data_IF_445327046554
#
_entry.id   IF_445327046554
#
_cell.length_a   1.000
_cell.length_b   1.000
_cell.length_c   1.000
_cell.angle_alpha   90.00
_cell.angle_beta   90.00
_cell.angle_gamma   90.00
#
_symmetry.space_group_name_H-M   'P 1'
#
loop_
_entity.id
_entity.type
_entity.pdbx_description
1 polymer ?
#
# COMPACT_ATOMS: atom_id res chain seq x y z
N UNK A 1 4.50 -31.82 16.22
CA UNK A 1 3.51 -30.30 15.19
C UNK A 1 2.26 -30.97 14.37
N UNK A 2 1.16 -30.54 14.64
CA UNK A 2 0.10 -31.08 14.41
C UNK A 2 -0.13 -30.54 12.86
N UNK A 3 -0.66 -31.45 12.00
CA UNK A 3 -0.54 -31.23 10.62
C UNK A 3 -1.95 -30.39 10.25
N UNK A 4 -2.50 -29.75 10.91
CA UNK A 4 -3.40 -28.87 11.10
C UNK A 4 -3.00 -27.19 11.76
N UNK A 5 -2.34 -27.54 12.52
CA UNK A 5 -1.51 -26.03 13.04
C UNK A 5 -0.63 -26.16 11.81
N UNK A 6 0.07 -26.46 11.09
CA UNK A 6 1.03 -26.58 9.82
C UNK A 6 0.19 -25.55 8.69
N UNK A 7 -0.67 -26.38 8.35
CA UNK A 7 -1.87 -25.61 6.97
C UNK A 7 -2.37 -24.65 7.55
N UNK A 8 -3.05 -24.09 9.04
CA UNK A 8 -2.99 -22.70 9.20
C UNK A 8 -2.04 -22.01 8.81
N UNK A 9 -0.89 -22.73 9.59
CA UNK A 9 0.32 -21.43 9.56
C UNK A 9 0.74 -21.06 8.19
N UNK A 10 0.34 -21.84 6.92
CA UNK A 10 0.86 -21.44 5.57
C UNK A 10 -0.13 -20.65 4.94
N UNK A 11 -1.38 -21.01 5.52
CA UNK A 11 -2.72 -20.05 5.03
C UNK A 11 -2.33 -18.63 5.41
N UNK A 12 -2.67 -18.53 6.30
CA UNK A 12 -2.01 -17.01 7.23
C UNK A 12 -0.69 -16.57 6.44
N UNK A 13 0.59 -17.04 6.22
CA UNK A 13 1.68 -16.69 5.62
C UNK A 13 0.68 -16.10 4.06
N UNK A 14 0.21 -16.56 3.19
CA UNK A 14 -0.15 -16.73 2.15
C UNK A 14 -1.36 -15.48 2.19
N UNK A 15 -2.35 -15.40 3.32
CA UNK A 15 -3.16 -14.44 3.27
C UNK A 15 -2.94 -13.09 3.73
N UNK A 16 -1.68 -12.85 4.54
CA UNK A 16 -1.49 -11.58 5.02
C UNK A 16 -0.12 -11.29 3.92
N UNK A 17 0.51 -11.77 3.55
CA UNK A 17 1.81 -11.61 2.73
C UNK A 17 1.51 -11.55 1.32
N UNK A 18 0.40 -12.43 0.99
CA UNK A 18 -0.24 -12.35 -0.21
C UNK A 18 -0.85 -11.26 -0.73
N UNK A 19 -2.17 -10.60 0.28
CA UNK A 19 -2.85 -9.53 0.24
C UNK A 19 -2.03 -8.12 0.54
N UNK A 20 -0.76 -8.54 1.49
CA UNK A 20 -0.12 -7.08 1.36
C UNK A 20 0.60 -6.80 -0.27
N UNK A 21 1.34 -7.76 -0.62
CA UNK A 21 2.13 -7.43 -2.06
C UNK A 21 1.12 -7.27 -2.55
N UNK A 22 -0.10 -7.91 -3.05
CA UNK A 22 -0.91 -7.50 -4.28
C UNK A 22 -1.65 -5.79 -4.02
N UNK A 23 -2.10 -5.27 -2.45
CA UNK A 23 -2.08 -4.11 -2.20
C UNK A 23 -1.13 -2.86 -2.55
N UNK A 24 0.38 -3.28 -1.84
CA UNK A 24 1.08 -2.64 -2.67
C UNK A 24 1.64 -2.72 -4.01
N UNK A 25 1.40 -3.63 -4.80
CA UNK A 25 1.27 -3.66 -6.33
C UNK A 25 0.24 -2.58 -6.50
N UNK A 26 -0.55 -2.72 -6.47
CA UNK A 26 -1.95 -1.58 -6.63
C UNK A 26 -1.99 -0.53 -6.65
N UNK A 27 -1.05 -0.35 -5.43
CA UNK A 27 -0.98 0.98 -4.90
C UNK A 27 0.38 1.73 -5.62
N UNK A 28 1.48 1.12 -6.05
CA UNK A 28 2.18 1.33 -7.11
C UNK A 28 1.66 1.63 -8.68
N UNK A 29 0.88 0.82 -8.75
CA UNK A 29 -0.07 1.15 -10.21
C UNK A 29 -0.96 1.84 -10.20
N UNK A 30 -1.77 2.61 -9.08
CA UNK A 30 -2.92 3.53 -8.58
C UNK A 30 -2.26 4.75 -7.55
N UNK A 31 -1.30 5.07 -8.18
CA UNK A 31 -1.05 6.42 -6.68
C UNK A 31 -2.26 7.06 -6.51
N UNK A 32 -2.39 7.00 -4.99
CA UNK A 32 -2.90 8.29 -4.24
C UNK A 32 -3.30 9.86 -4.74
N UNK A 33 -2.48 9.97 -5.24
CA UNK A 33 -1.98 11.04 -5.81
C UNK A 33 -2.65 11.87 -6.77
N UNK A 34 -3.54 10.56 -7.65
CA UNK A 34 -4.42 10.92 -9.01
C UNK A 34 -5.65 10.64 -8.60
N UNK A 35 -6.10 10.01 -7.14
CA UNK A 35 -7.08 9.29 -6.85
C UNK A 35 -7.90 10.48 -5.79
N UNK A 36 -9.49 10.09 -6.18
CA UNK A 36 -10.11 10.65 -5.29
C UNK A 36 -10.02 12.90 -5.39
N UNK A 37 -10.78 13.41 -4.28
CA UNK A 37 -11.05 14.88 -4.45
C UNK A 37 -9.60 16.01 -4.01
N UNK A 38 -8.65 14.93 -3.49
CA UNK A 38 -7.03 15.40 -3.12
C UNK A 38 -6.52 15.05 -4.72
N UNK A 39 -6.56 14.32 -5.23
CA UNK A 39 -5.77 14.06 -5.94
C UNK A 39 -5.66 15.29 -7.67
N UNK A 40 -6.58 16.27 -7.27
CA UNK A 40 -7.39 17.19 -8.21
C UNK A 40 -6.37 18.50 -7.67
N UNK A 41 -5.67 18.78 -6.34
CA UNK A 41 -5.78 19.70 -5.68
C UNK A 41 -3.96 20.30 -5.53
N UNK A 42 -3.74 21.30 -6.28
CA UNK A 42 -2.05 22.20 -6.03
C UNK A 42 -1.59 21.44 -4.96
N UNK A 43 -2.33 21.88 -4.01
CA UNK A 43 -1.87 21.70 -2.74
C UNK A 43 -1.18 20.46 -2.05
N UNK A 44 -1.85 18.89 -2.46
CA UNK A 44 -1.75 18.14 -2.23
C UNK A 44 -0.22 17.05 -2.49
N UNK A 45 0.43 17.96 -3.75
CA UNK A 45 1.34 17.29 -4.88
C UNK A 45 2.57 17.57 -3.82
N UNK A 46 3.00 15.63 -3.92
CA UNK A 46 4.86 15.19 -3.73
C UNK A 46 5.29 16.65 -4.01
N UNK A 47 5.34 17.42 -5.27
CA UNK A 47 6.06 18.14 -5.48
C UNK A 47 6.37 19.41 -4.38
N UNK A 48 5.26 19.57 -3.60
CA UNK A 48 4.96 20.94 -3.34
C UNK A 48 5.19 20.60 -0.82
N UNK A 49 5.28 19.71 -0.99
CA UNK A 49 5.06 18.37 0.06
C UNK A 49 7.06 18.94 0.43
N UNK A 50 7.40 18.56 -0.80
CA UNK A 50 9.28 17.81 -0.92
C UNK A 50 9.69 19.84 -0.79
N UNK A 51 8.96 20.89 -1.58
CA UNK A 51 9.52 21.95 -1.42
C UNK A 51 9.07 22.91 -0.18
N UNK A 52 8.47 22.42 0.97
CA UNK A 52 8.12 22.73 2.50
C UNK A 52 9.15 22.17 3.31
N UNK A 53 10.14 21.49 3.04
CA UNK A 53 10.80 20.62 4.21
C UNK A 53 12.00 21.15 3.99
N UNK A 54 12.44 22.15 2.98
CA UNK A 54 14.08 22.89 2.52
C UNK A 54 13.35 24.44 3.10
N UNK A 55 13.05 24.37 3.85
CA UNK A 55 12.32 26.04 4.87
C UNK A 55 12.11 25.67 6.45
#
# INVERSE_FOLDING_TARGET
MSGIAIMMMVLFIIVIWGGLIISALHLIKNPDDHSGDLGHSEHSTNARLAGLEHH
#
